data_IF_200652383179
#
_entry.id   IF_200652383179
#
_cell.length_a   1.000
_cell.length_b   1.000
_cell.length_c   1.000
_cell.angle_alpha   90.00
_cell.angle_beta   90.00
_cell.angle_gamma   90.00
#
_symmetry.space_group_name_H-M   'P 1'
#
loop_
_entity.id
_entity.type
_entity.pdbx_description
1 polymer ?
#
# COMPACT_ATOMS: atom_id res chain seq x y z
N UNK A 1 -5.03 -0.50 -32.77
CA UNK A 1 -3.99 -1.02 -32.54
C UNK A 1 -3.10 -0.05 -32.26
N UNK A 2 -3.27 -0.05 -30.55
CA UNK A 2 -2.26 0.41 -29.50
C UNK A 2 -0.94 0.06 -29.65
N UNK A 3 0.20 0.74 -29.50
CA UNK A 3 1.42 -0.30 -28.97
C UNK A 3 1.79 -0.68 -27.70
N UNK A 4 1.64 -1.58 -27.42
CA UNK A 4 2.30 -2.16 -25.48
C UNK A 4 3.55 -1.58 -25.63
N UNK A 5 3.64 -0.56 -24.55
CA UNK A 5 5.04 -0.50 -23.91
C UNK A 5 5.22 -1.32 -23.07
N UNK A 6 5.86 -2.16 -23.07
CA UNK A 6 7.17 -2.89 -22.40
C UNK A 6 7.51 -2.07 -21.10
N UNK A 7 6.88 -2.38 -20.21
CA UNK A 7 8.83 -1.32 -19.20
C UNK A 7 9.96 -1.92 -19.30
N UNK A 8 10.64 -1.23 -19.02
CA UNK A 8 12.17 -1.71 -19.18
C UNK A 8 12.30 -2.64 -17.78
N UNK A 9 12.91 -3.82 -18.48
CA UNK A 9 13.68 -4.78 -17.55
C UNK A 9 14.29 -3.98 -16.90
N UNK A 10 14.56 -3.84 -15.45
CA UNK A 10 15.79 -2.97 -14.48
C UNK A 10 16.66 -3.82 -14.61
N UNK A 11 17.47 -3.32 -15.39
CA UNK A 11 19.30 -4.17 -15.42
C UNK A 11 19.55 -4.21 -13.44
N UNK A 12 20.22 -5.29 -13.59
CA UNK A 12 20.97 -6.34 -12.60
C UNK A 12 21.09 -4.99 -11.42
N UNK A 13 20.68 -5.36 -10.09
CA UNK A 13 21.23 -4.46 -8.54
C UNK A 13 22.72 -5.12 -8.89
N UNK A 14 23.79 -4.58 -9.29
CA UNK A 14 25.03 -4.66 -8.98
C UNK A 14 25.41 -5.20 -7.32
N UNK A 15 25.41 -6.29 -6.79
CA UNK A 15 25.77 -6.46 -5.47
C UNK A 15 26.96 -5.97 -5.18
N UNK A 16 26.78 -4.66 -4.78
CA UNK A 16 27.96 -4.18 -4.05
C UNK A 16 28.88 -4.95 -3.18
N UNK A 17 30.17 -4.83 -3.58
CA UNK A 17 30.56 -5.89 -2.40
C UNK A 17 30.94 -4.82 -1.07
N UNK A 18 30.92 -6.01 -0.56
CA UNK A 18 30.51 -5.74 1.11
C UNK A 18 32.13 -5.01 1.67
N UNK A 19 32.23 -3.92 1.94
CA UNK A 19 33.55 -3.80 2.73
C UNK A 19 34.01 -4.91 3.91
N UNK A 20 35.05 -5.74 3.78
CA UNK A 20 35.62 -6.47 5.12
C UNK A 20 35.87 -5.49 5.90
N UNK A 21 35.04 -6.25 6.98
CA UNK A 21 35.09 -5.75 8.08
C UNK A 21 36.11 -6.13 9.22
N UNK A 22 37.16 -5.76 9.78
CA UNK A 22 38.16 -5.60 10.62
C UNK A 22 38.05 -6.46 11.74
N UNK A 23 38.37 -7.27 12.41
CA UNK A 23 38.23 -7.41 14.65
C UNK A 23 38.73 -6.63 14.83
N UNK A 24 37.93 -6.57 15.89
CA UNK A 24 37.92 -5.91 17.24
C UNK A 24 39.26 -5.92 17.68
N UNK A 25 40.01 -4.65 18.32
CA UNK A 25 41.57 -4.16 18.40
C UNK A 25 40.95 -5.11 19.85
N UNK A 26 40.06 -4.85 20.56
CA UNK A 26 40.14 -4.98 21.59
C UNK A 26 40.05 -6.34 22.33
N UNK A 27 40.18 -7.56 21.46
CA UNK A 27 40.59 -9.31 21.86
C UNK A 27 41.77 -9.09 22.05
N UNK A 28 42.69 -8.37 21.76
CA UNK A 28 44.08 -8.33 22.18
C UNK A 28 44.53 -8.15 23.83
N UNK A 29 45.10 -8.88 24.22
CA UNK A 29 45.17 -9.02 25.72
C UNK A 29 46.29 -7.74 25.86
N UNK A 30 47.01 -7.46 25.10
CA UNK A 30 47.92 -6.23 25.70
C UNK A 30 47.02 -5.12 25.44
N UNK A 31 46.30 -5.01 24.84
CA UNK A 31 45.31 -3.90 24.30
C UNK A 31 44.36 -3.84 25.59
N UNK A 32 43.88 -4.69 25.94
CA UNK A 32 42.88 -5.38 27.16
C UNK A 32 43.58 -5.07 28.65
N UNK A 33 45.14 -5.13 28.62
CA UNK A 33 45.83 -4.71 29.71
C UNK A 33 45.96 -3.16 29.84
N UNK A 34 46.29 -2.67 28.94
CA UNK A 34 46.37 -0.80 28.53
C UNK A 34 45.26 -0.40 28.86
N UNK A 35 43.88 -0.83 28.58
CA UNK A 35 42.83 -0.36 28.76
C UNK A 35 42.09 -0.61 30.37
N UNK A 36 42.85 -1.64 30.87
CA UNK A 36 42.91 -1.66 32.46
C UNK A 36 43.56 -0.86 33.03
N UNK A 37 44.66 -0.10 32.58
CA UNK A 37 45.84 0.86 33.22
C UNK A 37 45.62 2.10 32.54
N UNK A 38 45.99 3.14 33.40
CA UNK A 38 46.84 4.46 32.89
C UNK A 38 48.11 4.82 32.30
N UNK A 39 49.21 3.18 31.88
CA UNK A 39 50.31 3.46 31.29
C UNK A 39 50.23 3.84 30.20
N UNK A 40 51.64 4.17 29.41
CA UNK A 40 51.70 5.02 28.36
C UNK A 40 52.36 3.51 27.32
N UNK A 41 51.28 3.37 26.12
CA UNK A 41 51.83 2.37 25.03
C UNK A 41 53.19 2.47 24.90
N UNK A 42 53.85 1.35 24.65
CA UNK A 42 55.34 1.42 23.81
C UNK A 42 55.14 2.24 22.55
N UNK A 43 56.17 2.63 21.92
CA UNK A 43 56.28 3.25 20.72
C UNK A 43 55.49 2.28 19.81
N UNK A 44 56.34 1.00 19.44
CA UNK A 44 55.38 0.15 18.58
C UNK A 44 54.08 -0.04 17.92
N UNK A 45 53.65 -0.08 19.57
CA UNK A 45 52.26 -0.04 20.03
C UNK A 45 51.61 0.90 19.36
N UNK A 46 51.98 2.05 19.92
CA UNK A 46 51.35 3.81 19.30
C UNK A 46 51.56 3.64 17.90
N UNK A 47 52.32 3.66 17.26
CA UNK A 47 52.45 3.87 15.76
C UNK A 47 51.36 2.65 15.16
N UNK A 48 50.99 1.13 15.68
CA UNK A 48 50.43 0.51 15.42
C UNK A 48 48.87 0.54 15.51
N UNK A 49 48.31 1.29 16.90
CA UNK A 49 47.69 1.72 17.45
C UNK A 49 47.20 3.37 16.02
N UNK A 50 48.00 4.20 16.07
CA UNK A 50 47.65 5.10 15.00
C UNK A 50 47.51 4.83 13.91
N UNK A 51 47.59 3.59 12.82
CA UNK A 51 47.91 2.87 11.84
C UNK A 51 46.15 2.38 11.70
N UNK A 52 45.71 1.90 12.94
CA UNK A 52 44.45 0.88 12.75
C UNK A 52 43.57 2.11 13.36
N UNK A 53 44.01 3.11 13.86
CA UNK A 53 43.03 4.66 14.06
C UNK A 53 42.37 5.15 12.55
N UNK A 54 43.64 5.43 12.25
CA UNK A 54 43.37 5.75 10.45
C UNK A 54 42.86 5.10 9.26
N UNK A 55 42.98 4.04 9.61
CA UNK A 55 41.92 2.85 8.67
C UNK A 55 40.83 2.83 9.25
N UNK A 56 40.43 2.57 10.40
CA UNK A 56 38.84 2.22 11.22
C UNK A 56 38.44 3.59 10.41
N UNK A 57 38.70 4.71 10.73
CA UNK A 57 38.26 5.89 10.37
C UNK A 57 37.98 6.08 8.97
N UNK A 58 38.92 5.33 7.85
CA UNK A 58 38.45 5.69 6.60
C UNK A 58 37.52 4.60 6.08
N UNK A 59 37.26 3.56 6.87
CA UNK A 59 36.60 2.23 6.43
C UNK A 59 35.40 3.03 6.91
N UNK A 60 34.93 3.82 8.27
CA UNK A 60 33.59 4.43 8.87
C UNK A 60 33.58 5.11 7.74
N UNK A 61 34.34 5.79 7.20
CA UNK A 61 33.40 7.02 6.19
C UNK A 61 33.27 6.30 4.86
N UNK A 62 33.44 5.20 4.67
CA UNK A 62 32.89 4.26 3.14
C UNK A 62 31.44 3.24 3.56
N UNK A 63 31.61 3.45 4.89
CA UNK A 63 30.75 2.57 5.08
C UNK A 63 29.36 3.25 5.36
N UNK A 64 29.53 4.84 6.10
CA UNK A 64 28.39 5.53 5.95
C UNK A 64 27.78 6.05 4.90
N UNK A 65 28.68 6.42 3.57
CA UNK A 65 28.88 6.66 2.69
C UNK A 65 27.58 5.68 1.54
N UNK A 66 28.35 4.35 2.00
CA UNK A 66 27.31 2.96 1.52
C UNK A 66 25.50 3.13 2.44
N UNK A 67 25.78 3.17 3.53
CA UNK A 67 24.70 3.10 4.24
C UNK A 67 23.66 4.50 4.06
N UNK A 68 24.51 5.97 3.68
CA UNK A 68 23.40 7.00 2.85
C UNK A 68 22.96 6.56 1.60
N UNK A 69 24.03 6.24 0.65
CA UNK A 69 23.11 5.28 -0.45
C UNK A 69 22.14 4.81 -0.99
N UNK A 70 22.11 3.43 0.09
CA UNK A 70 21.21 2.42 0.03
C UNK A 70 20.04 2.95 0.98
N UNK A 71 19.91 3.89 1.88
CA UNK A 71 19.18 4.09 2.73
C UNK A 71 18.15 5.14 1.57
N UNK A 72 19.00 6.29 0.58
CA UNK A 72 18.39 7.09 -0.03
C UNK A 72 17.77 5.93 -1.47
N UNK A 73 18.50 5.36 -2.01
CA UNK A 73 17.86 4.39 -3.32
C UNK A 73 16.39 3.77 -2.35
N UNK A 74 16.25 3.05 -1.39
CA UNK A 74 15.23 2.47 -0.78
C UNK A 74 14.19 3.59 -0.46
N UNK A 75 14.70 4.81 -0.11
CA UNK A 75 13.60 5.91 -0.01
C UNK A 75 12.72 6.25 -1.27
N UNK A 76 13.86 6.17 -2.51
CA UNK A 76 13.04 6.59 -4.14
C UNK A 76 12.64 5.29 -4.31
N UNK A 77 12.93 4.03 -3.69
CA UNK A 77 11.40 2.79 -4.14
C UNK A 77 10.36 3.11 -3.24
N UNK A 78 10.84 3.11 -2.12
CA UNK A 78 9.38 3.47 -1.69
C UNK A 78 8.49 3.94 -1.63
N UNK A 79 8.97 4.97 -2.28
CA UNK A 79 8.08 6.53 -3.02
C UNK A 79 7.62 6.24 -4.26
N UNK A 80 8.21 4.89 -5.31
CA UNK A 80 8.02 4.89 -6.33
C UNK A 80 6.67 3.72 -6.07
N UNK A 81 6.79 2.48 -5.11
CA UNK A 81 5.71 1.47 -4.70
C UNK A 81 4.62 2.27 -4.49
N UNK A 82 4.26 3.05 -3.35
CA UNK A 82 3.26 4.00 -3.35
C UNK A 82 2.31 4.86 -4.14
N UNK A 83 3.47 5.13 -5.50
CA UNK A 83 2.58 5.60 -6.01
C UNK A 83 2.15 4.89 -7.15
N UNK A 84 2.98 3.94 -7.68
CA UNK A 84 2.30 2.50 -8.60
C UNK A 84 0.70 1.78 -7.51
N UNK A 85 1.09 2.02 -6.20
CA UNK A 85 0.24 1.58 -5.70
C UNK A 85 -1.47 2.21 -5.80
N UNK A 86 -0.91 3.66 -6.01
CA UNK A 86 -2.05 4.97 -5.96
C UNK A 86 -2.86 4.60 -7.34
N UNK A 87 -1.51 4.31 -8.70
CA UNK A 87 -2.24 4.50 -9.79
C UNK A 87 -3.02 3.28 -10.05
N UNK A 88 -2.49 1.89 -9.46
CA UNK A 88 -3.74 0.56 -9.61
C UNK A 88 -4.58 1.00 -9.29
N UNK A 89 -4.58 1.50 -7.52
CA UNK A 89 -6.00 1.88 -6.91
C UNK A 89 -7.10 2.77 -7.77
N UNK A 90 -6.60 3.51 -8.57
CA UNK A 90 -7.19 4.93 -8.76
C UNK A 90 -7.85 3.81 -10.63
N UNK A 91 -6.85 3.08 -11.40
CA UNK A 91 -7.23 2.17 -12.00
C UNK A 91 -8.69 1.55 -11.96
N UNK A 92 -8.23 0.38 -11.15
CA UNK A 92 -9.32 -0.17 -10.66
C UNK A 92 -10.48 0.11 -10.55
N UNK A 93 -10.36 1.64 -10.10
CA UNK A 93 -11.76 1.95 -9.37
C UNK A 93 -12.45 2.50 -10.85
N UNK A 94 -11.70 3.39 -11.27
CA UNK A 94 -12.21 3.54 -12.90
C UNK A 94 -12.94 2.44 -13.90
N UNK A 95 -12.14 1.40 -13.63
CA UNK A 95 -12.80 0.18 -14.53
C UNK A 95 -13.20 -0.77 -13.81
N UNK A 96 -13.67 -0.37 -12.72
CA UNK A 96 -14.80 -1.28 -11.98
C UNK A 96 -16.10 -1.11 -12.74
N UNK A 97 -16.56 -2.51 -12.88
CA UNK A 97 -17.71 -3.04 -13.67
C UNK A 97 -18.96 -2.04 -13.45
N UNK A 98 -19.27 -1.43 -12.49
CA UNK A 98 -20.20 -1.11 -11.90
C UNK A 98 -20.27 0.41 -12.61
N UNK A 99 -19.64 1.25 -13.20
CA UNK A 99 -19.12 2.48 -14.05
C UNK A 99 -19.62 1.94 -15.45
N UNK A 100 -19.24 0.97 -16.11
CA UNK A 100 -20.10 0.70 -17.61
C UNK A 100 -21.43 -0.16 -17.63
N UNK A 101 -21.76 -0.95 -16.55
CA UNK A 101 -23.40 -1.54 -16.43
C UNK A 101 -24.24 -0.16 -17.44
N UNK A 102 -24.52 -0.44 -18.16
CA UNK A 102 -25.51 0.43 -18.88
C UNK A 102 -27.13 0.74 -17.89
N UNK A 103 -27.73 1.40 -18.23
CA UNK A 103 -28.83 1.90 -17.01
C UNK A 103 -30.27 0.93 -17.01
N UNK A 104 -30.31 0.47 -18.47
CA UNK A 104 -31.32 -0.69 -18.37
C UNK A 104 -31.08 -1.79 -18.16
N UNK A 105 -29.72 -2.50 -17.99
CA UNK A 105 -29.14 -3.65 -17.15
C UNK A 105 -29.66 -3.31 -15.78
N UNK A 106 -29.31 -1.75 -14.94
CA UNK A 106 -29.31 -1.22 -13.94
C UNK A 106 -30.75 -1.72 -13.55
N UNK A 107 -31.48 -1.17 -14.54
CA UNK A 107 -33.24 -1.18 -13.98
C UNK A 107 -33.60 -2.68 -14.52
N UNK A 108 -33.03 -3.60 -14.81
CA UNK A 108 -33.33 -4.80 -14.82
C UNK A 108 -33.45 -5.41 -13.83
N UNK A 109 -31.76 -5.62 -12.98
CA UNK A 109 -31.33 -5.85 -11.66
C UNK A 109 -32.02 -5.32 -10.68
N UNK A 110 -32.53 -4.21 -10.62
CA UNK A 110 -32.94 -3.50 -9.60
C UNK A 110 -34.74 -3.86 -9.05
N UNK A 111 -35.02 -4.33 -10.75
CA UNK A 111 -36.15 -4.91 -10.09
C UNK A 111 -36.68 -6.35 -9.57
N UNK A 112 -35.01 -6.83 -10.12
CA UNK A 112 -35.93 -7.77 -8.63
C UNK A 112 -35.24 -7.69 -7.39
N UNK A 113 -35.36 -6.82 -6.75
CA UNK A 113 -34.78 -5.89 -5.38
C UNK A 113 -36.00 -5.72 -4.70
N UNK A 114 -37.14 -5.10 -5.71
CA UNK A 114 -38.48 -4.46 -4.91
C UNK A 114 -39.40 -5.84 -4.68
N UNK A 115 -40.18 -5.84 -3.74
CA UNK A 115 -41.43 -6.65 -3.84
C UNK A 115 -42.38 -6.43 -5.03
N UNK A 116 -42.89 -7.28 -5.24
CA UNK A 116 -44.00 -6.94 -6.36
C UNK A 116 -45.48 -7.48 -5.66
N UNK A 117 -46.63 -6.74 -6.01
CA UNK A 117 -47.79 -6.32 -5.56
C UNK A 117 -48.39 -7.89 -4.82
N UNK A 118 -47.85 -8.62 -5.52
CA UNK A 118 -48.08 -10.88 -4.75
C UNK A 118 -47.57 -11.10 -3.74
N UNK A 119 -46.55 -10.20 -3.29
CA UNK A 119 -45.73 -10.41 -2.09
C UNK A 119 -45.99 -9.83 -1.38
N UNK A 120 -46.36 -8.30 -1.51
CA UNK A 120 -47.12 -7.70 -0.63
C UNK A 120 -48.22 -8.24 -0.04
N UNK A 121 -48.88 -8.89 -1.01
CA UNK A 121 -50.16 -9.38 -0.35
C UNK A 121 -50.71 -11.03 -0.14
N UNK A 122 -49.11 -11.40 0.19
CA UNK A 122 -49.31 -12.92 0.70
C UNK A 122 -48.15 -13.27 2.00
N UNK A 123 -47.13 -12.11 1.92
CA UNK A 123 -46.45 -12.12 3.25
C UNK A 123 -46.62 -11.35 4.16
N UNK A 124 -46.61 -12.28 5.81
CA UNK A 124 -47.26 -11.48 6.80
C UNK A 124 -46.49 -10.61 7.14
N UNK A 125 -45.21 -10.80 7.07
CA UNK A 125 -44.27 -9.48 7.70
C UNK A 125 -43.31 -8.68 6.78
N UNK A 126 -43.84 -8.07 6.25
CA UNK A 126 -43.15 -7.38 5.04
C UNK A 126 -43.07 -5.64 5.54
N UNK A 127 -41.69 -5.72 5.92
CA UNK A 127 -41.36 -4.37 6.05
C UNK A 127 -41.89 -3.28 5.73
N UNK A 128 -42.78 -1.71 6.10
CA UNK A 128 -42.74 -0.57 5.56
C UNK A 128 -41.91 -0.17 4.35
N UNK A 129 -42.38 -0.31 3.31
CA UNK A 129 -41.62 0.76 2.37
C UNK A 129 -41.51 2.01 2.42
N UNK A 130 -41.65 2.82 4.05
CA UNK A 130 -41.07 3.97 4.02
C UNK A 130 -39.66 3.29 5.05
N UNK A 131 -39.53 2.23 5.13
CA UNK A 131 -38.00 1.69 5.67
C UNK A 131 -36.89 2.05 4.76
N UNK A 132 -35.86 3.13 4.97
CA UNK A 132 -34.68 3.34 4.09
C UNK A 132 -34.06 2.57 4.01
N UNK A 133 -33.74 1.51 5.01
CA UNK A 133 -33.20 0.34 4.94
C UNK A 133 -33.26 -0.90 3.83
N UNK A 134 -34.41 -0.48 3.37
CA UNK A 134 -34.88 -1.70 2.28
C UNK A 134 -34.75 -0.71 0.73
N UNK A 135 -34.97 -2.17 -0.16
CA UNK A 135 -35.16 -1.15 -1.71
C UNK A 135 -36.50 -0.70 -1.44
N UNK A 136 -36.64 0.05 -2.36
CA UNK A 136 -35.59 0.84 -3.81
C UNK A 136 -35.19 1.97 -2.58
N UNK A 137 -35.16 2.10 -1.75
CA UNK A 137 -34.52 3.36 -0.85
C UNK A 137 -32.44 2.74 -1.11
N UNK A 138 -32.27 1.61 -0.72
CA UNK A 138 -30.85 1.53 -0.45
C UNK A 138 -30.58 1.39 -2.08
N UNK A 139 -31.06 1.11 -3.08
CA UNK A 139 -30.80 1.19 -4.63
C UNK A 139 -30.13 2.73 -4.64
N UNK A 140 -31.10 3.36 -4.12
CA UNK A 140 -30.52 4.87 -4.19
C UNK A 140 -29.34 5.87 -3.49
N UNK A 141 -29.11 4.98 -2.39
CA UNK A 141 -27.93 5.13 -1.36
C UNK A 141 -26.84 4.78 -2.32
N UNK A 142 -26.74 3.65 -3.51
CA UNK A 142 -24.85 3.45 -3.07
C UNK A 142 -24.05 4.43 -3.93
N UNK A 143 -24.50 5.02 -5.41
CA UNK A 143 -23.44 5.74 -5.64
C UNK A 143 -24.25 6.65 -6.48
N UNK A 144 -23.79 8.41 -7.18
CA UNK A 144 -24.77 9.16 -8.42
C UNK A 144 -25.53 8.46 -9.32
N UNK A 145 -25.17 7.38 -10.11
CA UNK A 145 -25.33 6.54 -11.23
C UNK A 145 -26.71 5.61 -10.43
N UNK A 146 -26.98 4.52 -9.94
CA UNK A 146 -27.60 3.92 -9.45
C UNK A 146 -28.55 5.05 -8.60
N UNK A 147 -28.58 6.15 -8.30
CA UNK A 147 -29.80 7.13 -7.04
C UNK A 147 -30.29 7.31 -8.39
N UNK A 148 -29.70 8.02 -10.16
CA UNK A 148 -30.43 8.50 -10.83
C UNK A 148 -31.37 7.50 -11.86
N UNK A 149 -30.84 6.36 -11.75
CA UNK A 149 -31.60 4.78 -12.15
C UNK A 149 -32.51 4.80 -11.30
N UNK A 150 -32.51 4.71 -9.89
CA UNK A 150 -33.55 3.97 -8.94
C UNK A 150 -34.78 5.04 -9.23
N UNK A 151 -34.40 6.56 -8.91
CA UNK A 151 -35.31 8.03 -8.92
C UNK A 151 -35.84 7.37 -10.03
N UNK A 152 -35.27 7.77 -11.50
CA UNK A 152 -35.82 8.01 -13.08
C UNK A 152 -36.94 6.37 -13.13
N UNK A 153 -36.73 5.35 -11.93
CA UNK A 153 -37.18 4.10 -12.39
C UNK A 153 -38.66 4.06 -11.80
N UNK A 154 -39.92 4.58 -12.49
CA UNK A 154 -41.14 4.35 -11.87
C UNK A 154 -41.55 3.01 -11.52
N UNK A 155 -41.31 1.81 -11.96
CA UNK A 155 -41.64 0.93 -11.92
C UNK A 155 -40.94 0.39 -10.70
N UNK A 156 -40.01 0.55 -10.36
CA UNK A 156 -39.42 0.82 -8.63
C UNK A 156 -40.29 0.51 -7.71
N UNK A 157 -41.40 1.87 -7.86
CA UNK A 157 -41.75 2.73 -6.77
C UNK A 157 -43.63 2.32 -7.17
N UNK A 158 -43.77 1.35 -7.61
CA UNK A 158 -45.16 1.34 -8.08
C UNK A 158 -46.33 0.56 -6.88
N UNK A 159 -45.56 -0.13 -6.45
CA UNK A 159 -46.25 -0.99 -5.00
C UNK A 159 -45.38 -0.16 -3.54
N UNK A 160 -46.01 0.30 -2.51
CA UNK A 160 -45.42 0.54 -1.07
C UNK A 160 -46.61 0.46 -0.17
N UNK A 161 -46.13 -0.48 1.07
CA UNK A 161 -46.83 -1.14 1.84
C UNK A 161 -46.53 0.13 2.77
N UNK A 162 -47.12 0.50 3.64
CA UNK A 162 -47.15 1.39 4.79
C UNK A 162 -47.71 0.88 6.22
N UNK A 163 -47.06 0.88 7.06
CA UNK A 163 -47.55 0.06 8.46
C UNK A 163 -47.92 1.62 9.18
N UNK A 164 -49.37 0.95 9.51
CA UNK A 164 -50.07 2.28 10.70
C UNK A 164 -49.90 2.10 12.20
#
# INVERSE_FOLDING_TARGET
MVPCLSPPISSACSLSSCPDIPKSISDDPRIQALLKCNGPPLETERISLLATASESSNLLSVLKEKIDHVQQTLNVLLDGQAKVTENLRTAETLLHPIRSIPDDVLRHIFSFCVHEIYDILTERDISSSLDSRNPPWTLSQVCHSWRRVALSTATLWRCLSIDF
#
